data_IF_872840625062
#
_entry.id   IF_872840625062
#
_cell.length_a   1.000
_cell.length_b   1.000
_cell.length_c   1.000
_cell.angle_alpha   90.00
_cell.angle_beta   90.00
_cell.angle_gamma   90.00
#
_symmetry.space_group_name_H-M   'P 1'
#
loop_
_entity.id
_entity.type
_entity.pdbx_description
1 polymer ?
#
# COMPACT_ATOMS: atom_id res chain seq x y z
N UNK A 1 12.35 -11.78 28.99
CA UNK A 1 13.79 -10.88 28.43
C UNK A 1 13.50 -10.82 26.81
N UNK A 2 12.70 -10.84 26.05
CA UNK A 2 12.76 -10.72 24.88
C UNK A 2 11.61 -9.73 24.14
N UNK A 3 11.08 -9.01 24.81
CA UNK A 3 10.14 -7.79 24.85
C UNK A 3 11.10 -6.57 24.12
N UNK A 4 12.08 -5.93 24.78
CA UNK A 4 13.16 -4.93 24.88
C UNK A 4 13.75 -5.04 23.54
N UNK A 5 14.01 -5.97 23.43
CA UNK A 5 14.93 -6.88 21.74
C UNK A 5 13.78 -7.11 20.90
N UNK A 6 12.77 -7.43 20.81
CA UNK A 6 11.80 -6.60 20.09
C UNK A 6 11.35 -5.81 19.76
N UNK A 7 11.51 -5.16 20.53
CA UNK A 7 11.15 -3.44 20.32
C UNK A 7 11.88 -2.63 19.49
N UNK A 8 13.28 -3.13 20.20
CA UNK A 8 14.45 -2.66 19.55
C UNK A 8 14.85 -2.55 17.84
N UNK A 9 14.29 -4.12 17.56
CA UNK A 9 14.44 -4.71 16.17
C UNK A 9 13.18 -4.12 15.56
N UNK A 10 12.25 -3.51 15.75
CA UNK A 10 11.38 -3.02 15.08
C UNK A 10 11.33 -0.92 14.89
N UNK A 11 11.37 -0.96 15.87
CA UNK A 11 12.49 0.46 15.85
C UNK A 11 13.34 0.32 14.78
N UNK A 12 14.27 0.05 15.01
CA UNK A 12 15.20 -0.43 13.93
C UNK A 12 15.00 -0.48 12.81
N UNK A 13 14.12 -1.55 12.21
CA UNK A 13 13.70 -1.79 10.82
C UNK A 13 12.77 -0.54 10.66
N UNK A 14 12.13 0.01 11.19
CA UNK A 14 11.52 0.88 10.44
C UNK A 14 12.29 2.19 10.55
N UNK A 15 13.25 2.19 11.04
CA UNK A 15 14.11 3.48 10.78
C UNK A 15 14.99 3.34 9.28
N UNK A 16 15.69 1.78 9.35
CA UNK A 16 16.22 1.76 7.93
C UNK A 16 14.76 1.76 7.27
N UNK A 17 13.78 1.56 7.01
CA UNK A 17 12.77 1.55 5.77
C UNK A 17 12.68 2.98 5.66
N UNK A 18 12.75 3.63 6.93
CA UNK A 18 11.92 5.06 6.55
C UNK A 18 13.42 6.01 5.97
N UNK A 19 14.47 5.94 6.37
CA UNK A 19 15.60 6.20 5.43
C UNK A 19 16.12 5.84 4.38
N UNK A 20 15.50 4.44 3.78
CA UNK A 20 15.75 3.70 2.53
C UNK A 20 14.42 4.34 1.88
N UNK A 21 13.46 4.73 2.06
CA UNK A 21 12.36 4.81 1.41
C UNK A 21 12.41 6.52 1.29
N UNK A 22 13.02 7.30 2.11
CA UNK A 22 13.24 9.17 1.90
C UNK A 22 14.48 8.76 0.88
N UNK A 23 15.71 7.93 0.71
CA UNK A 23 17.15 8.20 -0.05
C UNK A 23 16.39 7.73 -1.93
N UNK A 24 15.80 6.74 -1.78
CA UNK A 24 15.26 6.30 -2.94
C UNK A 24 14.21 6.97 -3.69
N UNK A 25 13.59 7.52 -3.05
CA UNK A 25 12.33 7.76 -3.30
C UNK A 25 12.72 9.43 -4.07
N UNK A 26 13.45 9.82 -3.33
CA UNK A 26 14.10 11.01 -4.24
C UNK A 26 15.19 10.76 -5.18
N UNK A 27 15.97 9.77 -5.36
CA UNK A 27 16.32 9.19 -6.54
C UNK A 27 15.32 9.43 -7.63
N UNK A 28 14.01 8.24 -7.16
CA UNK A 28 12.98 8.58 -8.37
C UNK A 28 12.56 9.49 -8.66
N UNK A 29 12.26 10.52 -8.25
CA UNK A 29 11.65 12.02 -8.00
C UNK A 29 12.92 12.53 -9.56
N UNK A 30 14.26 12.52 -9.61
CA UNK A 30 15.53 12.75 -10.34
C UNK A 30 14.61 12.39 -11.80
N UNK A 31 14.36 11.02 -11.38
CA UNK A 31 14.14 10.20 -12.84
C UNK A 31 12.43 10.50 -13.38
N UNK A 32 11.84 11.70 -12.78
CA UNK A 32 10.32 12.07 -13.23
C UNK A 32 9.33 10.33 -12.81
N UNK A 33 10.06 10.17 -11.66
CA UNK A 33 8.72 8.87 -11.46
C UNK A 33 8.08 9.68 -10.23
N UNK A 34 7.10 9.21 -9.82
CA UNK A 34 6.32 9.46 -8.38
C UNK A 34 7.35 8.98 -7.37
N UNK A 35 7.16 9.54 -5.99
CA UNK A 35 7.63 9.36 -4.97
C UNK A 35 7.69 8.30 -4.69
N UNK A 36 6.36 7.66 -4.55
CA UNK A 36 5.61 6.63 -4.04
C UNK A 36 5.70 5.29 -4.75
N UNK A 37 6.34 4.98 -5.74
CA UNK A 37 7.35 4.35 -6.76
C UNK A 37 8.43 4.16 -6.15
N UNK A 38 9.42 4.86 -6.08
CA UNK A 38 10.55 4.70 -5.10
C UNK A 38 10.20 4.67 -3.92
N UNK A 39 9.18 4.41 -2.87
CA UNK A 39 8.96 4.39 -1.45
C UNK A 39 8.45 2.64 -1.71
N UNK A 40 7.99 2.44 -2.68
CA UNK A 40 7.49 0.76 -2.81
C UNK A 40 8.83 -0.13 -3.38
N UNK A 41 9.70 0.33 -4.59
CA UNK A 41 10.86 -0.11 -4.58
C UNK A 41 11.58 0.04 -3.43
N UNK A 42 12.04 0.73 -2.66
CA UNK A 42 13.08 0.80 -1.50
C UNK A 42 12.72 -0.40 -0.46
N UNK A 43 11.17 -0.41 -0.27
CA UNK A 43 10.45 -1.20 0.85
C UNK A 43 10.88 -2.93 -0.38
N UNK A 44 10.94 -3.17 -1.24
CA UNK A 44 11.33 -4.49 -1.99
C UNK A 44 12.90 -4.88 -2.17
N UNK A 45 13.53 -3.69 -2.09
CA UNK A 45 14.45 -3.53 -2.15
C UNK A 45 15.56 -4.03 -0.35
N UNK A 46 15.10 -3.83 0.43
CA UNK A 46 15.53 -3.53 2.00
C UNK A 46 14.85 -4.95 2.45
N UNK A 47 13.21 -5.11 2.18
CA UNK A 47 12.43 -6.25 2.64
C UNK A 47 12.88 -7.41 2.47
N UNK A 48 12.37 -8.34 2.80
CA UNK A 48 12.86 -10.41 3.11
C UNK A 48 13.57 -10.83 1.70
N UNK A 49 13.17 -9.98 0.48
CA UNK A 49 13.38 -10.87 -0.99
C UNK A 49 14.56 -10.44 -2.16
N UNK A 50 15.01 -9.05 -1.32
CA UNK A 50 15.73 -9.24 -2.16
C UNK A 50 17.00 -8.60 -1.26
N UNK A 51 17.80 -7.86 0.15
CA UNK A 51 18.80 -7.82 0.72
C UNK A 51 18.18 -8.06 1.84
N UNK A 52 16.86 -8.36 2.56
CA UNK A 52 16.62 -9.39 3.53
C UNK A 52 17.15 -8.98 4.94
N UNK A 53 16.84 -7.30 4.95
CA UNK A 53 17.68 -6.54 5.83
C UNK A 53 16.57 -6.39 7.00
N UNK A 54 15.03 -6.35 6.59
CA UNK A 54 13.76 -6.56 7.49
C UNK A 54 13.62 -8.23 7.44
N UNK A 55 13.03 -8.37 8.31
CA UNK A 55 12.61 -9.76 8.33
C UNK A 55 11.16 -9.81 7.82
N UNK A 56 10.46 -10.84 7.66
CA UNK A 56 9.12 -11.19 7.89
C UNK A 56 8.40 -10.72 8.81
N UNK A 57 9.02 -10.96 10.04
CA UNK A 57 8.33 -10.80 11.49
C UNK A 57 8.51 -9.71 12.07
N UNK A 58 9.31 -8.68 11.46
CA UNK A 58 9.42 -7.62 12.04
C UNK A 58 8.39 -6.65 10.88
N UNK A 59 8.54 -6.94 9.83
CA UNK A 59 6.95 -6.50 8.94
C UNK A 59 5.31 -6.57 9.60
N UNK A 60 5.25 -7.79 9.65
CA UNK A 60 4.07 -7.98 10.78
C UNK A 60 3.70 -7.08 12.40
N UNK A 61 4.99 -6.78 12.57
CA UNK A 61 5.11 -6.01 13.95
C UNK A 61 5.04 -4.41 13.19
N UNK A 62 5.26 -4.02 12.37
CA UNK A 62 5.47 -2.57 11.78
C UNK A 62 4.06 -2.70 11.22
N UNK A 63 2.87 -3.28 11.08
CA UNK A 63 1.76 -2.84 11.10
C UNK A 63 0.81 -2.14 11.35
N UNK A 64 1.05 -1.46 12.90
CA UNK A 64 0.26 -0.50 13.26
C UNK A 64 0.92 0.63 12.51
N UNK A 65 2.06 0.44 12.02
CA UNK A 65 2.57 1.75 11.48
C UNK A 65 1.46 2.43 10.51
N UNK A 66 1.44 1.00 9.63
CA UNK A 66 0.51 1.19 8.60
C UNK A 66 -0.99 1.49 8.83
N UNK A 67 -1.90 0.88 9.59
CA UNK A 67 -2.66 2.05 10.31
C UNK A 67 -2.60 3.21 10.92
N UNK A 68 -1.89 4.03 11.41
CA UNK A 68 -1.52 5.38 12.22
C UNK A 68 -1.42 5.81 11.09
N UNK A 69 -0.35 5.25 9.99
CA UNK A 69 -0.30 6.46 8.73
C UNK A 69 -1.41 6.36 7.86
N UNK A 70 -2.31 5.43 7.25
CA UNK A 70 -3.64 5.54 6.37
C UNK A 70 -4.32 6.70 7.45
N UNK A 71 -4.87 6.47 8.67
CA UNK A 71 -5.39 7.26 9.40
C UNK A 71 -4.65 8.66 9.64
N UNK A 72 -3.42 9.13 9.32
CA UNK A 72 -3.31 10.28 9.31
C UNK A 72 -3.36 10.76 7.93
N UNK A 73 -3.22 9.77 6.89
CA UNK A 73 -3.57 10.65 5.74
C UNK A 73 -4.75 10.91 5.41
N UNK A 74 -5.66 9.67 5.91
CA UNK A 74 -7.27 10.02 5.67
C UNK A 74 -7.90 11.37 6.38
N UNK A 75 -7.23 11.71 7.89
CA UNK A 75 -7.29 12.55 8.38
C UNK A 75 -6.53 14.06 8.03
N UNK A 76 -5.55 14.29 7.04
CA UNK A 76 -5.07 15.07 6.39
C UNK A 76 -5.73 15.52 5.96
N UNK A 77 -6.04 14.44 4.55
CA UNK A 77 -6.82 15.14 3.30
C UNK A 77 -8.40 15.62 3.91
N UNK A 78 -8.87 14.94 5.09
CA UNK A 78 -9.99 15.67 5.46
C UNK A 78 -10.28 16.48 5.97
N UNK A 79 -8.66 16.91 6.11
CA UNK A 79 -8.64 18.35 7.36
C UNK A 79 -8.69 19.36 6.37
N UNK A 80 -8.07 18.99 4.90
CA UNK A 80 -7.99 19.86 3.83
C UNK A 80 -9.35 20.55 3.19
N UNK A 81 -10.65 19.74 3.61
CA UNK A 81 -11.65 19.68 2.62
C UNK A 81 -12.59 20.76 3.38
N UNK A 82 -13.02 21.59 2.14
CA UNK A 82 -14.11 22.68 2.39
C UNK A 82 -15.49 22.16 2.20
N UNK A 83 -16.15 21.94 3.06
CA UNK A 83 -17.31 21.48 2.85
C UNK A 83 -18.29 22.59 2.10
N UNK A 84 -18.12 24.05 2.32
CA UNK A 84 -19.07 24.55 1.44
C UNK A 84 -18.92 24.45 -0.09
N UNK A 85 -17.50 24.03 -0.29
CA UNK A 85 -17.03 23.89 -1.80
C UNK A 85 -17.56 22.32 -2.18
N UNK A 86 -17.46 21.43 -1.53
CA UNK A 86 -18.03 20.22 -1.32
C UNK A 86 -19.73 19.86 -1.84
N UNK A 87 -19.90 20.83 -0.85
CA UNK A 87 -21.51 20.96 -1.72
C UNK A 87 -22.62 21.26 -2.09
N UNK A 88 -21.63 21.79 -3.23
CA UNK A 88 -21.53 22.25 -4.85
C UNK A 88 -21.53 21.66 -5.84
N UNK A 89 -20.37 20.56 -5.54
CA UNK A 89 -20.45 19.49 -6.22
C UNK A 89 -20.80 17.86 -5.57
N UNK A 90 -21.14 18.08 -4.49
CA UNK A 90 -21.75 16.55 -4.18
C UNK A 90 -22.37 15.98 -4.81
N UNK A 91 -23.14 15.99 -5.55
CA UNK A 91 -23.97 15.45 -6.46
C UNK A 91 -23.23 14.76 -7.32
N UNK A 92 -22.31 15.29 -8.08
CA UNK A 92 -21.47 14.93 -8.72
C UNK A 92 -20.37 14.15 -8.73
N UNK A 93 -19.67 14.52 -7.33
CA UNK A 93 -18.83 13.40 -6.88
C UNK A 93 -19.48 12.46 -6.07
N UNK A 94 -21.21 12.15 -5.82
CA UNK A 94 -21.36 10.82 -5.35
C UNK A 94 -21.65 10.55 -6.54
N UNK A 95 -22.17 10.92 -7.85
CA UNK A 95 -22.15 9.87 -9.21
C UNK A 95 -21.06 8.93 -9.54
N UNK A 96 -20.06 9.89 -9.53
CA UNK A 96 -18.64 9.69 -10.00
C UNK A 96 -17.81 8.76 -9.09
N UNK A 97 -18.51 8.69 -7.88
CA UNK A 97 -17.69 7.65 -6.85
C UNK A 97 -18.51 6.57 -7.06
N UNK A 98 -19.62 6.52 -7.27
CA UNK A 98 -20.56 5.43 -7.04
C UNK A 98 -20.61 4.63 -8.15
N UNK A 99 -20.11 5.33 -9.58
CA UNK A 99 -19.92 4.99 -10.77
C UNK A 99 -18.51 4.25 -10.81
N UNK A 100 -17.63 4.73 -10.30
CA UNK A 100 -15.93 4.12 -10.10
C UNK A 100 -15.98 2.58 -9.51
N UNK A 101 -16.81 2.93 -8.33
CA UNK A 101 -16.42 1.75 -7.65
C UNK A 101 -17.07 0.66 -7.76
N UNK A 102 -18.29 0.59 -8.47
CA UNK A 102 -19.70 0.03 -9.60
C UNK A 102 -18.67 -0.78 -10.01
N UNK A 103 -18.04 0.13 -11.09
CA UNK A 103 -17.11 -0.60 -12.52
C UNK A 103 -16.16 -0.93 -12.25
N UNK A 104 -15.21 -0.54 -11.14
CA UNK A 104 -14.28 -0.65 -11.08
C UNK A 104 -14.41 -2.22 -10.26
N UNK A 105 -15.00 -2.79 -9.50
CA UNK A 105 -15.37 -3.85 -8.76
C UNK A 105 -15.87 -5.21 -10.07
N UNK A 106 -16.79 -4.37 -10.28
CA UNK A 106 -17.26 -4.92 -11.29
C UNK A 106 -16.14 -5.52 -12.57
N UNK A 107 -15.68 -4.51 -13.50
CA UNK A 107 -14.82 -4.91 -14.78
C UNK A 107 -13.41 -5.73 -14.23
N UNK A 108 -12.98 -5.25 -12.90
CA UNK A 108 -12.00 -5.64 -12.36
C UNK A 108 -12.36 -7.43 -11.80
N UNK A 109 -13.23 -7.63 -11.20
CA UNK A 109 -13.55 -9.02 -10.86
C UNK A 109 -14.08 -10.03 -11.84
N UNK A 110 -14.45 -9.23 -13.05
CA UNK A 110 -15.10 -10.12 -14.27
C UNK A 110 -13.72 -10.00 -14.77
N UNK A 111 -12.70 -9.28 -15.40
CA UNK A 111 -11.22 -9.46 -16.06
C UNK A 111 -10.65 -10.39 -15.15
N UNK A 112 -10.75 -10.17 -13.68
CA UNK A 112 -10.15 -11.45 -13.22
C UNK A 112 -10.42 -13.10 -12.90
N UNK A 113 -11.57 -13.22 -13.55
CA UNK A 113 -12.24 -14.08 -13.50
C UNK A 113 -12.18 -14.77 -14.86
N UNK A 114 -12.45 -14.15 -15.74
CA UNK A 114 -11.63 -14.63 -17.46
C UNK A 114 -10.09 -14.93 -17.66
N UNK A 115 -9.40 -13.84 -17.17
CA UNK A 115 -7.80 -14.06 -17.15
C UNK A 115 -7.46 -15.47 -15.90
N UNK A 116 -8.40 -15.52 -14.99
CA UNK A 116 -8.09 -16.72 -14.08
C UNK A 116 -7.83 -18.14 -14.68
N UNK A 117 -8.36 -18.39 -16.05
CA UNK A 117 -7.84 -19.69 -16.62
C UNK A 117 -6.51 -19.40 -17.67
N UNK A 118 -5.84 -18.58 -17.73
CA UNK A 118 -4.46 -18.28 -18.35
C UNK A 118 -3.57 -18.20 -17.32
N UNK A 119 -3.92 -17.78 -16.12
CA UNK A 119 -2.78 -17.62 -14.71
C UNK A 119 -2.56 -18.98 -14.12
N UNK A 120 -1.01 -19.70 -14.25
CA UNK A 120 -0.83 -20.84 -13.84
C UNK A 120 -1.48 -21.00 -12.02
N UNK A 121 -0.91 -19.87 -11.49
CA UNK A 121 -1.05 -19.46 -10.01
C UNK A 121 -2.73 -19.94 -9.71
N UNK A 122 -3.46 -19.35 -10.30
CA UNK A 122 -5.04 -19.22 -10.63
C UNK A 122 -5.63 -20.78 -10.78
N UNK A 123 -4.75 -21.56 -11.61
CA UNK A 123 -5.54 -22.87 -11.90
C UNK A 123 -5.16 -23.69 -10.44
N UNK A 124 -3.72 -23.54 -10.17
CA UNK A 124 -3.60 -24.28 -9.01
C UNK A 124 -4.67 -23.94 -7.28
N UNK A 125 -5.20 -22.90 -7.33
CA UNK A 125 -6.48 -22.61 -6.58
C UNK A 125 -8.01 -23.42 -6.73
N UNK A 126 -7.87 -23.39 -8.47
CA UNK A 126 -9.43 -23.73 -8.80
C UNK A 126 -9.13 -24.96 -8.27
N UNK A 127 -8.13 -26.16 -8.79
CA UNK A 127 -7.79 -26.87 -8.89
C UNK A 127 -8.17 -28.22 -7.41
N UNK A 128 -7.68 -27.29 -6.67
CA UNK A 128 -7.27 -28.20 -5.22
C UNK A 128 -8.68 -27.66 -4.34
N UNK A 129 -9.61 -27.01 -4.92
CA UNK A 129 -10.95 -27.23 -4.12
C UNK A 129 -12.32 -28.03 -4.69
N UNK A 130 -11.97 -29.09 -5.41
CA UNK A 130 -12.83 -30.32 -5.49
C UNK A 130 -12.22 -31.07 -4.66
#
# INVERSE_FOLDING_TARGET
MNNHIQFLVAFLSFTILALAAGQIGQVFKRFRLPLISGFLFAGILVGPYLLNLISHEAIIRLRFVDEVSLAYIAFAAGSELYLEELRSQFKSITWVTIGLIVSTFTLGSTAVFLLARFVPFMQAMVGNGR
#
